data_IF_623235891720
#
_entry.id   IF_623235891720
#
_cell.length_a   1.000
_cell.length_b   1.000
_cell.length_c   1.000
_cell.angle_alpha   90.00
_cell.angle_beta   90.00
_cell.angle_gamma   90.00
#
_symmetry.space_group_name_H-M   'P 1'
#
loop_
_entity.id
_entity.type
_entity.pdbx_description
1 polymer ?
#
# COMPACT_ATOMS: atom_id res chain seq x y z
N UNK A 1 -46.24 -66.10 34.98
CA UNK A 1 -45.85 -65.91 33.75
C UNK A 1 -44.98 -64.61 34.54
N UNK A 2 -43.73 -64.53 34.39
CA UNK A 2 -42.57 -63.14 35.05
C UNK A 2 -42.14 -62.62 33.67
N UNK A 3 -42.41 -61.02 33.82
CA UNK A 3 -42.12 -60.21 32.76
C UNK A 3 -40.82 -59.37 33.53
N UNK A 4 -40.05 -59.48 32.22
CA UNK A 4 -38.44 -59.39 32.66
C UNK A 4 -38.66 -57.69 31.93
N UNK A 5 -38.34 -56.20 32.55
CA UNK A 5 -38.04 -55.71 32.66
C UNK A 5 -36.80 -55.42 32.04
N UNK A 6 -35.79 -54.98 30.91
CA UNK A 6 -34.55 -54.44 30.28
C UNK A 6 -34.43 -52.72 30.27
N UNK A 7 -33.54 -52.25 30.85
CA UNK A 7 -33.39 -50.86 30.70
C UNK A 7 -32.17 -50.62 29.61
N UNK A 8 -33.13 -49.80 28.70
CA UNK A 8 -31.99 -49.59 27.84
C UNK A 8 -31.29 -48.19 28.32
N UNK A 9 -30.26 -48.65 28.14
CA UNK A 9 -29.09 -47.86 28.48
C UNK A 9 -28.50 -46.44 27.06
N UNK A 10 -29.16 -45.05 27.42
CA UNK A 10 -29.17 -44.23 26.34
C UNK A 10 -27.42 -43.60 26.87
N UNK A 11 -26.84 -43.93 25.85
CA UNK A 11 -25.28 -43.55 25.40
C UNK A 11 -25.28 -42.21 25.20
N UNK A 12 -25.17 -40.79 25.70
CA UNK A 12 -24.83 -39.29 25.26
C UNK A 12 -24.13 -39.30 25.35
N UNK A 13 -23.26 -38.94 23.52
CA UNK A 13 -22.04 -39.19 22.74
C UNK A 13 -21.99 -37.22 22.85
N UNK A 14 -21.02 -36.68 24.06
CA UNK A 14 -20.49 -35.40 24.04
C UNK A 14 -19.62 -35.27 22.95
N UNK A 15 -20.11 -34.70 21.63
CA UNK A 15 -19.46 -34.43 20.52
C UNK A 15 -18.64 -33.18 21.63
N UNK A 16 -17.05 -33.74 21.96
CA UNK A 16 -16.17 -32.22 22.22
C UNK A 16 -16.00 -31.73 20.68
N UNK A 17 -16.61 -30.50 20.55
CA UNK A 17 -16.11 -29.35 19.73
C UNK A 17 -15.07 -28.62 20.49
N UNK A 18 -13.69 -28.78 19.15
CA UNK A 18 -12.58 -27.90 19.31
C UNK A 18 -13.33 -26.45 18.77
N UNK A 19 -13.18 -26.08 19.55
CA UNK A 19 -13.26 -24.57 19.29
C UNK A 19 -11.87 -23.88 19.11
N UNK A 20 -11.51 -23.99 17.73
CA UNK A 20 -10.40 -23.72 17.19
C UNK A 20 -10.57 -21.75 17.29
N UNK A 21 -9.89 -21.33 17.67
CA UNK A 21 -10.21 -19.95 18.17
C UNK A 21 -8.89 -19.38 16.72
N UNK A 22 -9.66 -18.96 16.15
CA UNK A 22 -8.52 -18.28 14.87
C UNK A 22 -7.50 -17.56 15.57
N UNK A 23 -6.59 -17.69 14.91
CA UNK A 23 -5.52 -16.89 15.54
C UNK A 23 -5.53 -15.28 15.09
N UNK A 24 -5.49 -14.11 16.24
CA UNK A 24 -5.59 -13.02 15.79
C UNK A 24 -4.96 -12.53 14.62
N UNK A 25 -5.46 -11.66 13.46
CA UNK A 25 -4.51 -11.83 12.59
C UNK A 25 -3.61 -10.34 13.04
N UNK A 26 -1.92 -10.37 12.28
CA UNK A 26 -1.04 -9.66 12.99
C UNK A 26 -0.79 -7.98 12.16
N UNK A 27 -0.78 -7.12 11.98
CA UNK A 27 -0.42 -6.23 11.43
C UNK A 27 0.53 -5.48 11.78
N UNK A 28 1.43 -5.39 11.09
CA UNK A 28 2.83 -4.66 10.37
C UNK A 28 2.70 -3.50 10.20
N UNK A 29 2.77 -2.16 11.68
CA UNK A 29 2.78 -0.62 11.09
C UNK A 29 4.28 0.04 10.77
N UNK A 30 4.08 0.75 9.62
CA UNK A 30 5.57 1.51 9.37
C UNK A 30 5.49 2.38 8.70
N UNK A 31 6.76 3.32 9.54
CA UNK A 31 6.02 4.69 9.88
C UNK A 31 7.47 4.79 9.40
N UNK A 32 8.30 4.84 9.29
CA UNK A 32 9.78 5.62 8.63
C UNK A 32 10.18 6.79 7.61
N UNK A 33 10.06 7.99 8.04
CA UNK A 33 10.42 9.12 7.23
C UNK A 33 11.68 9.41 7.20
N UNK A 34 12.24 9.51 5.54
CA UNK A 34 13.21 10.31 4.66
C UNK A 34 13.59 11.38 4.91
N UNK A 35 12.09 11.65 4.31
CA UNK A 35 11.44 13.16 4.10
C UNK A 35 10.46 13.91 5.56
N UNK A 36 9.38 14.56 4.82
CA UNK A 36 8.42 15.14 5.96
C UNK A 36 8.40 14.12 7.18
N UNK A 37 8.43 14.44 8.24
CA UNK A 37 7.80 14.06 9.28
C UNK A 37 6.58 14.28 9.87
N UNK A 38 5.59 13.55 9.83
CA UNK A 38 3.78 14.34 10.37
C UNK A 38 3.63 14.36 11.80
N UNK A 39 3.25 15.56 12.01
CA UNK A 39 2.87 14.85 13.34
C UNK A 39 1.87 14.33 13.85
N UNK A 40 1.15 13.62 13.15
CA UNK A 40 -0.09 12.82 13.10
C UNK A 40 0.40 11.09 13.39
N UNK A 41 1.58 10.69 13.00
CA UNK A 41 2.11 9.76 12.98
C UNK A 41 1.89 8.98 14.17
N UNK A 42 2.17 9.57 15.50
CA UNK A 42 1.75 8.99 17.00
C UNK A 42 0.34 8.75 17.28
N UNK A 43 -0.75 9.57 17.13
CA UNK A 43 -1.39 9.23 17.28
C UNK A 43 -2.26 8.33 16.35
N UNK A 44 -1.72 7.93 14.67
CA UNK A 44 -1.99 7.16 13.99
C UNK A 44 -1.70 5.92 14.64
N UNK A 45 -0.45 6.05 14.52
CA UNK A 45 -0.25 4.57 15.66
C UNK A 45 -0.76 3.90 16.68
N UNK A 46 -1.06 5.09 17.57
CA UNK A 46 -1.89 4.48 18.84
C UNK A 46 -3.10 4.27 18.30
N UNK A 47 -3.91 4.87 17.37
CA UNK A 47 -5.35 4.96 16.84
C UNK A 47 -5.51 3.04 17.06
N UNK A 48 -4.73 3.06 15.24
CA UNK A 48 -4.65 1.82 15.01
C UNK A 48 -4.40 0.70 15.92
N UNK A 49 -3.71 0.84 16.67
CA UNK A 49 -2.98 -0.18 17.36
C UNK A 49 -4.35 -0.45 18.40
N UNK A 50 -5.08 0.87 18.93
CA UNK A 50 -6.03 1.05 19.92
C UNK A 50 -7.54 -0.15 19.49
N UNK A 51 -7.83 0.18 18.25
CA UNK A 51 -8.76 -0.07 17.29
C UNK A 51 -8.63 -1.24 17.27
N UNK A 52 -7.03 -2.06 16.98
CA UNK A 52 -7.27 -3.26 16.69
C UNK A 52 -7.42 -4.60 17.92
N UNK A 53 -6.51 -3.54 19.10
CA UNK A 53 -6.88 -4.65 20.19
C UNK A 53 -8.00 -4.86 21.30
N UNK A 54 -8.74 -3.19 20.82
CA UNK A 54 -10.01 -3.28 20.65
C UNK A 54 -10.28 -2.66 22.15
N UNK A 55 -9.49 -1.62 22.55
CA UNK A 55 -8.89 -0.38 24.20
C UNK A 55 -10.00 0.68 23.03
N UNK A 56 -10.00 0.84 21.91
CA UNK A 56 -10.64 2.16 20.90
C UNK A 56 -11.79 1.46 20.93
N UNK A 57 -13.45 1.27 21.20
CA UNK A 57 -14.56 1.17 20.63
C UNK A 57 -14.96 2.01 20.07
N UNK A 58 -15.57 1.96 18.93
CA UNK A 58 -16.42 3.38 17.88
C UNK A 58 -17.78 2.96 18.13
N UNK A 59 -18.75 4.18 17.91
CA UNK A 59 -19.93 3.67 18.01
C UNK A 59 -20.53 3.59 16.88
N UNK A 60 -22.04 3.08 16.94
CA UNK A 60 -22.04 1.94 15.49
C UNK A 60 -22.33 2.92 14.11
N UNK A 61 -22.90 4.19 14.63
CA UNK A 61 -22.63 5.44 13.74
C UNK A 61 -21.63 4.98 12.96
N UNK A 62 -20.09 4.92 13.36
CA UNK A 62 -19.13 5.39 12.43
C UNK A 62 -18.19 4.06 12.23
N UNK A 63 -18.69 2.88 12.79
CA UNK A 63 -18.44 1.96 11.77
C UNK A 63 -19.31 0.93 11.51
N UNK A 64 -18.53 0.10 10.19
CA UNK A 64 -19.27 -0.98 9.92
C UNK A 64 -19.62 -2.17 10.38
N UNK A 65 -20.53 -2.61 10.48
CA UNK A 65 -20.75 -4.08 11.10
C UNK A 65 -20.20 -5.51 10.48
N UNK A 66 -19.67 -5.42 9.74
CA UNK A 66 -18.85 -6.70 8.51
C UNK A 66 -17.28 -6.47 9.10
N UNK A 67 -17.29 -5.08 10.00
CA UNK A 67 -15.46 -5.35 10.71
C UNK A 67 -15.17 -4.66 11.90
N UNK A 68 -16.91 -4.54 12.83
CA UNK A 68 -16.73 -4.49 14.27
C UNK A 68 -16.36 -4.99 15.09
N UNK A 69 -16.65 -6.44 14.93
CA UNK A 69 -16.20 -7.44 15.36
C UNK A 69 -14.25 -8.05 14.91
N UNK A 70 -14.09 -7.12 13.98
CA UNK A 70 -12.86 -7.64 13.90
C UNK A 70 -11.66 -7.10 14.44
N UNK A 71 -10.69 -7.59 15.18
CA UNK A 71 -9.74 -7.38 15.85
C UNK A 71 -8.25 -8.03 15.42
N UNK A 72 -6.86 -7.07 16.14
CA UNK A 72 -5.87 -7.66 15.10
C UNK A 72 -4.53 -6.67 16.20
N UNK A 73 -4.02 -8.08 16.07
CA UNK A 73 -2.07 -7.21 17.17
C UNK A 73 -1.66 -6.50 16.02
N UNK A 74 -0.69 -5.01 16.90
CA UNK A 74 -0.01 -4.26 15.68
C UNK A 74 1.54 -4.49 16.36
N UNK A 75 2.26 -4.75 15.52
CA UNK A 75 3.72 -4.60 15.52
C UNK A 75 4.19 -3.25 14.79
N UNK A 76 4.72 -1.90 15.82
CA UNK A 76 4.97 -0.96 15.20
C UNK A 76 6.20 -0.71 14.75
N UNK A 77 6.97 -0.30 13.86
CA UNK A 77 8.65 0.04 13.63
C UNK A 77 8.47 0.93 12.60
N UNK A 78 9.82 1.43 13.49
CA UNK A 78 10.35 2.69 11.90
C UNK A 78 11.97 2.00 11.55
N UNK A 79 12.23 0.76 11.78
CA UNK A 79 13.10 0.11 11.85
C UNK A 79 13.34 -0.72 10.24
N UNK A 80 13.99 -0.62 9.33
CA UNK A 80 14.17 -0.61 7.81
C UNK A 80 14.71 -2.50 7.88
N UNK A 81 15.70 -2.56 8.79
CA UNK A 81 16.17 -4.01 9.02
C UNK A 81 15.34 -5.04 8.95
N UNK A 82 14.59 -4.45 9.54
CA UNK A 82 13.26 -5.35 9.55
C UNK A 82 12.67 -6.57 8.27
N UNK A 83 12.86 -5.39 7.38
CA UNK A 83 12.88 -5.66 5.79
C UNK A 83 13.73 -6.69 5.18
N UNK A 84 14.54 -6.63 5.76
CA UNK A 84 15.78 -8.14 5.03
C UNK A 84 15.25 -9.18 5.59
N UNK A 85 14.11 -9.32 6.76
CA UNK A 85 14.07 -10.65 6.59
C UNK A 85 12.20 -11.29 6.19
N UNK A 86 12.07 -12.22 5.10
CA UNK A 86 11.05 -12.33 4.41
C UNK A 86 10.43 -12.80 5.18
N UNK A 87 10.78 -13.83 6.01
CA UNK A 87 9.95 -14.91 7.28
C UNK A 87 9.08 -13.88 8.32
N UNK A 88 10.32 -12.55 8.72
CA UNK A 88 9.37 -11.76 9.97
C UNK A 88 8.27 -11.05 8.65
N UNK A 89 8.53 -10.57 7.83
CA UNK A 89 7.64 -10.53 7.07
C UNK A 89 6.35 -10.92 6.52
N UNK A 90 6.66 -12.35 6.38
CA UNK A 90 5.25 -13.14 6.16
C UNK A 90 4.64 -13.43 7.06
N UNK A 91 5.08 -13.04 8.79
CA UNK A 91 4.00 -13.45 9.58
C UNK A 91 2.89 -12.25 9.85
N UNK A 92 2.88 -11.24 8.62
CA UNK A 92 1.93 -10.43 9.33
C UNK A 92 0.86 -10.50 8.12
N UNK A 93 -0.57 -10.54 8.32
CA UNK A 93 -1.53 -10.65 7.33
C UNK A 93 -1.88 -9.23 6.49
N UNK A 94 -1.18 -8.32 7.09
CA UNK A 94 -1.22 -7.01 6.49
C UNK A 94 -0.01 -5.98 6.94
N UNK A 95 0.71 -5.98 6.04
CA UNK A 95 1.36 -3.90 6.37
C UNK A 95 1.03 -2.76 6.00
N UNK A 96 1.02 -2.22 6.89
CA UNK A 96 0.76 -0.80 6.76
C UNK A 96 2.07 0.36 6.57
N UNK A 97 1.81 0.99 5.35
CA UNK A 97 2.74 2.23 5.50
C UNK A 97 1.71 3.19 6.21
N UNK A 98 2.44 4.12 6.88
CA UNK A 98 1.40 4.83 7.67
C UNK A 98 2.08 6.07 8.00
N UNK A 99 1.84 7.29 6.69
CA UNK A 99 2.55 8.35 6.87
C UNK A 99 4.46 8.37 6.83
N UNK A 100 4.38 7.48 6.05
CA UNK A 100 6.10 7.17 5.46
C UNK A 100 6.39 8.15 4.81
N UNK A 101 7.86 8.83 4.31
CA UNK A 101 7.91 9.67 3.63
C UNK A 101 9.28 9.70 2.59
N UNK A 102 9.27 9.61 1.69
CA UNK A 102 11.16 9.50 1.18
C UNK A 102 11.22 11.26 0.62
N UNK A 103 12.29 11.16 -0.35
CA UNK A 103 12.80 12.45 -0.80
C UNK A 103 12.31 11.92 -2.36
N UNK A 104 11.89 13.00 -3.63
CA UNK A 104 11.51 12.60 -5.07
C UNK A 104 12.66 13.15 -5.05
N UNK A 105 13.39 11.76 -6.13
CA UNK A 105 14.05 12.14 -7.23
C UNK A 105 14.25 13.77 -7.78
N UNK A 106 15.36 14.38 -7.74
CA UNK A 106 16.79 13.44 -7.51
C UNK A 106 17.04 13.74 -6.55
N UNK A 107 16.50 14.28 -5.05
CA UNK A 107 17.11 14.19 -3.72
C UNK A 107 17.07 12.38 -3.25
N UNK A 108 17.70 12.26 -2.48
CA UNK A 108 18.25 10.80 -1.76
C UNK A 108 17.50 10.93 -0.57
N UNK A 109 16.75 10.06 -0.22
CA UNK A 109 17.05 9.47 1.19
C UNK A 109 15.15 8.46 1.20
N UNK A 110 15.43 7.21 0.83
CA UNK A 110 14.31 6.11 0.88
C UNK A 110 14.21 5.59 2.25
N UNK A 111 13.12 4.63 2.52
CA UNK A 111 12.38 4.62 3.77
C UNK A 111 12.87 2.59 3.63
N UNK A 112 13.15 2.25 2.59
CA UNK A 112 13.58 0.98 2.38
C UNK A 112 14.89 0.66 1.51
N UNK A 113 15.73 -0.07 1.58
CA UNK A 113 16.79 -0.13 0.62
C UNK A 113 16.78 -1.14 -0.05
N UNK A 114 17.42 -1.28 -1.20
CA UNK A 114 16.98 -2.62 -2.31
C UNK A 114 17.02 -3.96 -1.73
N UNK A 115 17.30 -4.43 -0.65
CA UNK A 115 17.39 -5.76 -0.16
C UNK A 115 15.60 -6.04 0.78
N UNK A 116 15.16 -4.70 1.73
CA UNK A 116 13.87 -4.09 1.80
C UNK A 116 13.18 -4.24 1.11
N UNK A 117 12.75 -3.76 -0.19
CA UNK A 117 12.17 -3.66 -1.04
C UNK A 117 11.95 -5.00 -1.83
N UNK A 118 12.96 -5.85 -2.21
CA UNK A 118 12.65 -7.06 -3.06
C UNK A 118 11.97 -8.08 -1.79
N UNK A 119 12.55 -8.14 -0.55
CA UNK A 119 11.65 -8.81 0.38
C UNK A 119 10.26 -8.09 0.32
N UNK A 120 9.85 -6.71 0.33
CA UNK A 120 8.60 -6.52 0.37
C UNK A 120 7.79 -6.85 -0.84
N UNK A 121 8.38 -6.87 -2.17
CA UNK A 121 7.81 -6.95 -3.13
C UNK A 121 7.07 -8.98 -3.19
N UNK A 122 8.06 -9.27 -2.35
CA UNK A 122 7.95 -10.99 -2.33
C UNK A 122 6.70 -11.08 -1.25
N UNK A 123 6.71 -10.16 -0.56
CA UNK A 123 5.28 -10.27 0.79
C UNK A 123 3.86 -10.17 -0.07
N UNK A 124 4.31 -8.89 -0.59
CA UNK A 124 3.32 -8.82 -1.32
C UNK A 124 2.52 -9.97 -2.54
N UNK A 125 3.98 -10.70 -3.24
CA UNK A 125 3.53 -11.30 -4.28
C UNK A 125 2.94 -12.54 -3.34
N UNK A 126 3.24 -13.01 -2.64
CA UNK A 126 2.48 -13.90 -1.92
C UNK A 126 1.05 -13.92 -1.37
N UNK A 127 0.78 -12.58 -1.51
CA UNK A 127 -0.68 -12.67 -1.08
C UNK A 127 -0.80 -12.08 0.36
N UNK A 128 0.47 -10.88 0.43
CA UNK A 128 -0.01 -10.92 1.95
C UNK A 128 -0.63 -9.22 1.49
N UNK A 129 -1.11 -8.60 2.53
CA UNK A 129 -2.01 -7.19 2.93
C UNK A 129 -1.64 -6.26 2.98
N UNK A 130 -2.09 -5.27 1.73
CA UNK A 130 -1.18 -3.94 2.56
C UNK A 130 -2.05 -2.58 2.63
N UNK A 131 -1.96 -1.75 3.19
CA UNK A 131 -2.21 -0.68 3.49
C UNK A 131 -1.60 0.83 3.75
N UNK A 132 -1.75 1.78 2.72
CA UNK A 132 -1.57 2.97 3.12
C UNK A 132 -2.21 4.11 3.51
N UNK A 133 -1.55 5.02 4.14
CA UNK A 133 -2.37 5.97 4.67
C UNK A 133 -0.97 7.70 4.78
N UNK A 134 -1.88 8.36 4.26
CA UNK A 134 -1.74 9.69 3.90
C UNK A 134 -0.05 10.06 2.61
N UNK A 135 0.81 10.22 3.48
CA UNK A 135 2.06 10.22 2.84
C UNK A 135 2.74 8.64 2.17
N UNK A 136 2.19 7.81 2.19
CA UNK A 136 2.40 7.09 2.09
C UNK A 136 2.56 6.18 0.67
N UNK A 137 1.62 7.59 0.10
CA UNK A 137 2.08 7.47 -1.27
C UNK A 137 3.32 8.76 -2.14
N UNK A 138 4.06 9.00 -0.85
CA UNK A 138 5.05 10.13 -0.98
C UNK A 138 6.14 9.41 -0.75
N UNK A 139 6.36 8.38 -1.05
CA UNK A 139 7.63 7.46 -0.45
C UNK A 139 8.31 6.56 -1.55
N UNK A 140 9.18 6.11 -1.34
CA UNK A 140 9.84 5.08 -2.07
C UNK A 140 9.37 5.20 -3.97
N UNK A 141 10.01 6.64 -4.30
CA UNK A 141 9.53 7.35 -5.85
C UNK A 141 10.23 6.34 -6.58
N UNK A 142 11.35 5.46 -6.36
CA UNK A 142 12.23 5.30 -7.31
C UNK A 142 11.93 3.63 -6.92
N UNK A 143 10.58 2.80 -6.72
CA UNK A 143 10.22 1.43 -6.65
C UNK A 143 9.16 1.51 -7.07
N UNK A 144 8.91 0.82 -8.97
CA UNK A 144 8.14 1.06 -9.60
C UNK A 144 6.35 -0.18 -8.99
N UNK A 145 7.45 -0.92 -8.51
CA UNK A 145 6.15 -2.37 -8.04
C UNK A 145 5.25 -1.78 -6.63
N UNK A 146 5.87 -0.40 -6.08
CA UNK A 146 5.64 0.63 -5.12
C UNK A 146 4.47 1.47 -5.47
N UNK A 147 4.69 1.81 -6.45
CA UNK A 147 4.02 2.66 -7.15
C UNK A 147 2.93 2.70 -7.48
N UNK A 148 2.65 1.07 -8.19
CA UNK A 148 1.49 0.39 -8.42
C UNK A 148 0.70 -0.28 -7.59
N UNK A 149 1.41 -0.88 -6.11
CA UNK A 149 0.85 -1.45 -5.22
C UNK A 149 0.02 -0.35 -4.74
N UNK A 150 0.75 1.11 -4.15
CA UNK A 150 -0.15 1.92 -3.77
C UNK A 150 -1.12 2.51 -4.47
N UNK A 151 -0.83 2.69 -5.77
CA UNK A 151 -1.89 2.93 -6.60
C UNK A 151 -1.58 3.91 -7.52
N UNK A 152 -0.83 5.12 -6.95
CA UNK A 152 -0.35 6.48 -7.80
C UNK A 152 0.66 7.04 -6.52
N UNK A 153 1.52 7.50 -6.69
CA UNK A 153 2.94 8.79 -6.50
C UNK A 153 1.70 9.74 -6.01
N UNK A 154 1.94 10.60 -4.90
CA UNK A 154 2.42 11.76 -4.83
C UNK A 154 2.72 12.65 -5.79
N UNK A 155 2.23 13.72 -6.28
CA UNK A 155 2.71 14.49 -6.86
C UNK A 155 2.71 15.99 -6.32
N UNK A 156 1.68 16.83 -5.88
CA UNK A 156 1.60 18.01 -4.70
C UNK A 156 0.28 17.98 -4.11
N UNK A 157 0.21 18.81 -3.23
CA UNK A 157 -1.11 19.31 -2.69
C UNK A 157 -1.06 21.16 -2.63
N UNK A 158 -2.36 21.43 -2.51
CA UNK A 158 -2.15 23.15 -2.46
C UNK A 158 -2.23 23.28 -1.20
N UNK A 159 -2.11 24.73 -0.50
CA UNK A 159 -2.41 25.27 0.87
C UNK A 159 -3.18 23.95 1.48
N UNK A 160 -2.40 23.51 2.88
CA UNK A 160 -3.85 22.57 3.24
C UNK A 160 -5.24 23.67 3.67
N UNK A 161 -5.74 23.30 3.71
CA UNK A 161 -7.52 23.81 4.07
C UNK A 161 -8.28 22.85 4.78
N UNK A 162 -9.19 23.84 4.71
CA UNK A 162 -10.69 23.36 5.36
C UNK A 162 -11.55 22.48 4.26
N UNK A 163 -11.84 21.46 3.95
CA UNK A 163 -12.15 20.72 2.92
C UNK A 163 -13.16 19.73 3.59
N UNK A 164 -14.41 19.79 2.43
CA UNK A 164 -15.26 18.52 2.65
C UNK A 164 -15.18 16.89 1.62
N UNK A 165 -15.06 15.77 2.19
CA UNK A 165 -14.78 14.67 1.95
C UNK A 165 -15.89 14.08 1.71
N UNK A 166 -16.51 13.43 0.42
CA UNK A 166 -17.75 12.27 0.68
C UNK A 166 -17.11 10.74 -0.26
N UNK A 167 -17.87 10.16 0.25
CA UNK A 167 -18.09 8.63 -0.32
C UNK A 167 -18.27 8.73 -2.15
N UNK A 168 -17.31 7.91 -2.89
CA UNK A 168 -18.21 7.82 -3.93
C UNK A 168 -18.45 6.42 -4.49
N UNK A 169 -18.33 5.67 -3.34
CA UNK A 169 -18.95 4.30 -2.87
C UNK A 169 -19.45 4.20 -1.23
N UNK A 170 -20.12 3.83 -1.14
CA UNK A 170 -20.73 3.54 0.79
C UNK A 170 -21.09 2.05 0.76
N UNK A 171 -20.68 1.33 -0.46
CA UNK A 171 -20.52 -0.31 0.11
C UNK A 171 -19.51 -0.91 0.93
N UNK A 172 -18.27 -0.23 0.61
CA UNK A 172 -17.17 -1.06 1.47
C UNK A 172 -16.96 -0.44 2.92
N UNK A 173 -16.29 -1.31 3.73
CA UNK A 173 -16.54 -0.99 5.39
C UNK A 173 -15.86 0.51 5.25
N UNK A 174 -14.47 0.90 4.65
CA UNK A 174 -14.33 2.30 5.24
C UNK A 174 -15.27 3.34 5.23
N UNK A 175 -16.37 3.58 4.30
CA UNK A 175 -17.16 4.27 3.58
C UNK A 175 -18.87 3.91 3.90
N UNK A 176 -19.24 3.06 4.23
CA UNK A 176 -20.26 2.60 4.57
C UNK A 176 -21.06 3.76 5.59
N UNK A 177 -20.31 4.07 6.63
CA UNK A 177 -20.96 4.99 7.70
C UNK A 177 -20.68 6.47 7.18
N UNK A 178 -20.28 6.97 6.53
CA UNK A 178 -20.05 8.49 5.84
C UNK A 178 -21.11 8.82 5.16
N UNK A 179 -21.28 10.37 5.85
CA UNK A 179 -22.58 11.44 5.56
C UNK A 179 -22.84 11.53 4.01
N UNK A 180 -23.48 11.54 2.96
CA UNK A 180 -23.59 12.02 1.84
C UNK A 180 -23.06 12.67 1.25
N UNK A 181 -23.06 13.76 1.98
CA UNK A 181 -22.93 15.53 1.94
C UNK A 181 -21.60 16.02 2.56
N UNK A 182 -20.82 14.77 2.84
CA UNK A 182 -19.54 14.84 3.22
C UNK A 182 -19.19 15.08 4.65
N UNK A 183 -17.86 14.65 4.89
CA UNK A 183 -16.70 14.77 6.26
C UNK A 183 -16.52 16.50 6.05
N UNK A 184 -16.68 17.12 6.95
CA UNK A 184 -15.40 18.38 7.05
C UNK A 184 -14.21 18.08 7.83
N UNK A 185 -12.93 18.45 7.37
CA UNK A 185 -11.87 18.08 8.09
C UNK A 185 -10.97 19.42 7.33
N UNK A 186 -10.05 19.55 7.76
CA UNK A 186 -8.56 20.51 7.88
C UNK A 186 -7.45 19.68 6.82
N UNK A 187 -6.91 19.48 6.13
CA UNK A 187 -6.40 18.26 5.28
C UNK A 187 -5.27 18.89 3.81
N UNK A 188 -4.82 17.98 3.71
CA UNK A 188 -3.59 18.21 2.68
C UNK A 188 -4.26 17.09 1.36
N UNK A 189 -5.13 18.15 0.58
CA UNK A 189 -5.44 17.61 -0.61
C UNK A 189 -4.99 17.11 -1.84
N UNK A 190 -4.25 15.74 -2.04
CA UNK A 190 -3.32 15.13 -2.91
C UNK A 190 -3.77 15.07 -4.31
N UNK A 191 -2.62 15.51 -4.79
CA UNK A 191 -2.62 15.51 -6.48
C UNK A 191 -1.67 14.27 -6.51
N UNK A 192 -2.29 13.28 -7.56
CA UNK A 192 -1.23 12.31 -7.73
C UNK A 192 -0.65 12.48 -9.41
N UNK A 193 0.58 11.55 -9.36
CA UNK A 193 1.40 11.72 -11.02
C UNK A 193 0.58 10.78 -11.80
N UNK A 194 -0.54 10.02 -11.06
CA UNK A 194 -1.06 9.27 -12.31
C UNK A 194 -2.55 8.60 -11.41
N UNK A 195 -4.05 8.28 -12.67
CA UNK A 195 -4.56 7.87 -12.11
C UNK A 195 -4.63 6.41 -11.81
N UNK A 196 -5.14 6.31 -10.09
CA UNK A 196 -4.78 4.70 -9.70
C UNK A 196 -5.94 3.82 -10.50
N UNK A 197 -7.05 4.27 -11.46
CA UNK A 197 -7.70 3.77 -11.95
C UNK A 197 -7.00 2.86 -13.39
N UNK A 198 -6.36 3.46 -13.94
CA UNK A 198 -5.67 3.21 -15.19
C UNK A 198 -4.93 1.94 -14.78
N UNK A 199 -4.22 1.48 -13.68
CA UNK A 199 -3.76 0.46 -13.45
C UNK A 199 -4.12 -1.23 -13.97
N UNK A 200 -3.56 -2.50 -14.26
CA UNK A 200 -3.70 -3.57 -15.29
C UNK A 200 -4.81 -4.06 -13.40
N UNK A 201 -4.58 -3.78 -12.77
CA UNK A 201 -5.54 -3.98 -11.87
C UNK A 201 -6.20 -2.62 -11.48
N UNK A 202 -7.27 -2.17 -11.49
CA UNK A 202 -7.73 -0.74 -11.34
C UNK A 202 -8.44 -0.41 -10.10
N UNK A 203 -7.72 0.26 -9.62
CA UNK A 203 -8.20 0.79 -8.22
C UNK A 203 -9.60 1.05 -8.79
N UNK A 204 -10.40 0.39 -7.28
CA UNK A 204 -12.15 1.34 -6.71
C UNK A 204 -11.59 2.22 -5.84
N UNK A 205 -12.12 3.38 -6.23
CA UNK A 205 -12.34 4.73 -5.81
C UNK A 205 -13.61 4.56 -4.80
N UNK A 206 -12.91 5.27 -3.31
CA UNK A 206 -14.22 5.15 -2.19
C UNK A 206 -14.44 6.73 -1.57
N UNK A 207 -13.43 7.79 -1.92
CA UNK A 207 -13.58 8.91 -1.43
C UNK A 207 -13.02 10.18 -2.21
N UNK A 208 -13.80 10.99 -2.60
CA UNK A 208 -13.69 12.49 -3.69
C UNK A 208 -13.72 12.91 -2.57
N UNK A 209 -13.42 14.69 -3.09
CA UNK A 209 -13.76 15.79 -2.81
C UNK A 209 -15.46 15.82 -3.08
N UNK A 210 -16.07 16.69 -2.12
CA UNK A 210 -17.13 16.60 -1.81
C UNK A 210 -17.40 18.01 -2.54
N UNK A 211 -16.68 19.31 -2.19
CA UNK A 211 -16.66 20.61 -3.08
C UNK A 211 -15.56 20.86 -3.94
N UNK A 212 -15.68 21.63 -4.58
CA UNK A 212 -14.22 22.50 -4.97
C UNK A 212 -13.60 22.47 -3.66
N UNK A 213 -12.04 22.78 -3.67
CA UNK A 213 -11.16 22.98 -2.70
C UNK A 213 -9.96 24.14 -4.04
N UNK A 214 -9.23 25.25 -3.22
CA UNK A 214 -8.73 26.16 -3.75
C UNK A 214 -7.58 25.60 -3.81
N UNK A 215 -6.77 25.00 -5.29
CA UNK A 215 -5.77 24.46 -6.07
C UNK A 215 -5.84 25.34 -6.86
N UNK A 216 -4.26 26.06 -7.11
CA UNK A 216 -3.33 27.34 -8.09
C UNK A 216 -3.20 26.23 -8.91
N UNK A 217 -3.11 24.82 -9.28
CA UNK A 217 -3.07 23.89 -10.27
C UNK A 217 -1.47 24.27 -10.74
N UNK A 218 -1.11 24.58 -10.14
CA UNK A 218 1.01 24.47 -10.20
C UNK A 218 1.43 23.37 -8.90
N UNK A 219 2.51 23.00 -9.61
CA UNK A 219 3.43 22.54 -8.63
C UNK A 219 4.85 23.39 -8.84
N UNK A 220 5.34 24.17 -7.46
CA UNK A 220 6.66 24.82 -7.95
C UNK A 220 7.93 24.26 -8.96
N UNK A 221 7.64 22.61 -8.63
CA UNK A 221 8.60 21.69 -9.39
C UNK A 221 8.31 21.08 -10.68
N UNK A 222 7.31 22.08 -11.36
CA UNK A 222 6.93 21.68 -12.49
C UNK A 222 5.22 20.52 -12.57
N UNK A 223 4.42 20.37 -13.13
CA UNK A 223 3.06 19.41 -13.27
C UNK A 223 4.06 18.57 -14.41
N UNK A 224 4.25 16.87 -13.12
CA UNK A 224 5.07 16.18 -13.79
C UNK A 224 4.31 15.11 -14.53
N UNK A 225 3.13 14.86 -14.67
CA UNK A 225 2.49 14.63 -15.78
C UNK A 225 0.82 14.59 -15.65
N UNK A 226 -0.20 15.68 -15.39
CA UNK A 226 -1.39 16.36 -15.12
C UNK A 226 -2.40 15.57 -14.81
N UNK A 227 -3.04 16.61 -14.35
CA UNK A 227 -4.37 16.20 -13.83
C UNK A 227 -5.04 15.07 -12.06
N UNK A 228 -6.10 15.31 -12.04
CA UNK A 228 -6.17 14.71 -11.17
C UNK A 228 -7.11 13.02 -10.98
N UNK A 229 -6.94 12.85 -12.74
CA UNK A 229 -7.61 12.19 -13.44
C UNK A 229 -8.90 12.59 -13.52
N UNK A 230 -9.83 12.43 -14.07
CA UNK A 230 -11.19 12.34 -14.23
C UNK A 230 -12.14 12.93 -13.25
N UNK A 231 -12.56 13.02 -12.93
CA UNK A 231 -13.69 13.24 -11.71
C UNK A 231 -14.02 11.84 -12.14
N UNK A 232 -14.55 11.27 -10.47
CA UNK A 232 -14.52 11.78 -9.25
C UNK A 232 -12.73 11.78 -8.73
N UNK A 233 -12.60 12.80 -8.24
CA UNK A 233 -11.13 12.68 -7.43
C UNK A 233 -10.67 11.47 -6.53
N UNK A 234 -9.18 11.06 -6.68
CA UNK A 234 -9.31 10.12 -6.51
C UNK A 234 -8.30 10.50 -4.13
N UNK A 235 -9.21 10.29 -3.80
CA UNK A 235 -8.55 10.85 -2.21
C UNK A 235 -8.13 9.73 -1.25
N UNK A 236 -9.28 8.12 -1.72
CA UNK A 236 -8.82 6.97 -0.81
C UNK A 236 -9.42 5.85 -2.03
N UNK A 237 -9.18 4.66 -2.08
CA UNK A 237 -8.93 3.57 -2.94
C UNK A 237 -9.15 1.96 -2.24
N UNK A 238 -9.54 1.02 -3.56
CA UNK A 238 -9.26 -0.29 -2.87
C UNK A 238 -8.79 -0.81 -3.73
N UNK A 239 -7.76 -1.96 -4.10
CA UNK A 239 -7.71 -3.05 -4.82
C UNK A 239 -7.56 -4.51 -4.35
N UNK A 240 -7.73 -5.29 -5.18
CA UNK A 240 -7.56 -6.94 -4.79
C UNK A 240 -6.98 -7.88 -6.27
N UNK A 241 -6.29 -8.14 -6.17
CA UNK A 241 -5.38 -9.16 -6.76
C UNK A 241 -4.64 -8.37 -8.12
N UNK A 242 -3.52 -8.53 -8.87
CA UNK A 242 -3.07 -8.66 -9.39
C UNK A 242 -2.10 -7.13 -9.40
N UNK A 243 -2.11 -6.68 -7.99
CA UNK A 243 -1.51 -5.15 -7.21
C UNK A 243 -0.07 -5.22 -7.45
N UNK A 244 0.69 -6.18 -8.30
CA UNK A 244 1.75 -5.87 -8.61
C UNK A 244 2.26 -5.87 -10.64
N UNK A 245 1.08 -6.16 -11.10
CA UNK A 245 0.80 -6.41 -12.68
C UNK A 245 1.01 -4.99 -13.38
N UNK A 246 1.65 -5.05 -14.42
CA UNK A 246 2.11 -4.50 -15.27
C UNK A 246 1.55 -4.61 -16.90
N UNK A 247 0.90 -3.50 -17.81
CA UNK A 247 0.82 -4.11 -19.02
C UNK A 247 1.17 -2.45 -19.55
N UNK A 248 0.76 -2.45 -20.90
CA UNK A 248 1.10 -1.41 -21.69
C UNK A 248 0.11 -0.34 -21.81
N UNK A 249 -0.42 -0.18 -20.59
CA UNK A 249 -1.47 0.72 -20.09
C UNK A 249 -0.95 1.81 -18.79
N UNK A 250 -0.15 1.02 -17.72
CA UNK A 250 0.30 1.36 -16.93
C UNK A 250 1.43 2.43 -16.99
N UNK A 251 1.08 3.47 -16.28
CA UNK A 251 2.03 4.55 -15.97
C UNK A 251 3.30 4.89 -16.17
N UNK A 252 3.45 5.85 -16.95
CA UNK A 252 5.39 5.82 -17.11
C UNK A 252 5.84 6.33 -15.59
N UNK A 253 5.03 7.02 -14.83
CA UNK A 253 5.39 7.90 -13.42
C UNK A 253 5.28 6.62 -12.33
N UNK A 254 3.96 5.57 -12.21
CA UNK A 254 4.71 4.49 -11.51
C UNK A 254 5.68 3.08 -12.20
N UNK A 255 6.03 3.88 -13.17
CA UNK A 255 6.84 2.94 -13.98
C UNK A 255 8.29 3.25 -14.29
N UNK A 256 9.12 4.08 -12.90
CA UNK A 256 10.11 4.84 -12.85
C UNK A 256 11.54 4.05 -12.68
N UNK A 257 12.34 5.06 -13.03
CA UNK A 257 13.75 4.59 -13.17
C UNK A 257 14.81 4.32 -12.07
N UNK A 258 14.58 4.18 -10.79
CA UNK A 258 15.22 3.49 -9.66
C UNK A 258 14.78 2.21 -8.79
N UNK A 259 15.53 2.00 -7.81
CA UNK A 259 15.31 1.44 -6.78
C UNK A 259 15.46 -0.26 -7.41
N UNK A 260 16.34 -0.67 -7.02
CA UNK A 260 17.15 -2.04 -7.46
C UNK A 260 16.55 -2.78 -8.47
N UNK A 261 15.93 -2.02 -9.22
CA UNK A 261 15.04 -2.73 -10.89
C UNK A 261 14.33 -3.98 -10.72
N UNK A 262 13.29 -3.92 -9.61
CA UNK A 262 12.64 -5.26 -8.80
C UNK A 262 11.41 -5.23 -9.81
N UNK A 263 11.81 -5.89 -10.59
CA UNK A 263 10.18 -7.04 -11.59
C UNK A 263 9.69 -7.88 -10.77
N UNK A 264 8.60 -7.19 -10.28
CA UNK A 264 7.90 -7.48 -9.55
C UNK A 264 5.92 -7.88 -10.13
N UNK A 265 5.42 -8.88 -10.02
CA UNK A 265 4.30 -9.27 -10.57
C UNK A 265 3.38 -9.97 -10.00
N UNK A 266 2.26 -10.04 -9.96
CA UNK A 266 1.03 -10.74 -9.67
C UNK A 266 0.50 -10.05 -8.24
N UNK A 267 0.32 -10.57 -6.82
CA UNK A 267 -0.11 -9.95 -6.08
C UNK A 267 -1.64 -10.42 -5.43
N UNK A 268 -2.11 -12.03 -4.92
CA UNK A 268 -3.20 -11.77 -5.15
C UNK A 268 -4.12 -11.24 -3.93
N UNK A 269 -3.66 -10.83 -2.96
CA UNK A 269 -4.15 -10.18 -2.01
C UNK A 269 -4.95 -8.72 -1.83
N UNK A 270 -5.58 -7.47 -1.04
CA UNK A 270 -5.63 -6.66 -1.02
C UNK A 270 -5.02 -5.55 -0.42
N UNK A 271 -4.97 -4.46 -1.32
CA UNK A 271 -4.48 -3.55 -0.92
C UNK A 271 -5.98 -2.18 -0.69
N UNK A 272 -5.52 -1.36 0.51
CA UNK A 272 -6.51 -0.16 0.55
C UNK A 272 -5.64 0.97 0.91
N UNK A 273 -6.21 2.22 0.24
CA UNK A 273 -4.99 3.45 1.04
C UNK A 273 -6.38 4.32 0.89
N UNK A 274 -5.31 5.44 1.67
CA UNK A 274 -6.52 6.76 1.79
C UNK A 274 -4.82 7.89 2.09
N UNK A 275 -5.48 9.12 1.22
CA UNK A 275 -4.86 10.24 1.50
C UNK A 275 -4.62 10.77 2.60
N UNK A 276 -5.76 11.08 3.06
CA UNK A 276 -6.15 11.81 4.06
C UNK A 276 -5.39 10.91 6.05
N UNK A 277 -5.89 11.97 6.87
CA UNK A 277 -5.70 12.28 7.70
C UNK A 277 -3.42 12.82 8.06
N UNK A 278 -3.48 13.96 7.18
CA UNK A 278 -2.25 14.89 7.48
C UNK A 278 -2.65 15.26 8.77
N UNK A 279 -3.75 16.02 9.48
CA UNK A 279 -3.90 16.25 10.61
C UNK A 279 -4.44 15.84 12.00
N UNK A 280 -3.62 15.95 13.19
CA UNK A 280 -3.86 15.30 14.27
C UNK A 280 -5.42 15.68 14.34
N UNK A 281 -6.17 16.43 14.34
CA UNK A 281 -7.84 16.61 14.38
C UNK A 281 -8.42 15.62 13.38
N UNK A 282 -8.05 15.20 12.56
CA UNK A 282 -8.80 14.25 11.59
C UNK A 282 -8.59 12.78 12.37
N UNK A 283 -7.56 12.50 13.36
CA UNK A 283 -7.95 11.32 13.96
C UNK A 283 -8.41 11.12 14.78
N UNK A 284 -9.09 12.33 15.81
CA UNK A 284 -10.28 12.79 16.57
C UNK A 284 -12.06 12.48 15.92
N UNK A 285 -11.95 12.26 14.82
CA UNK A 285 -13.34 12.04 14.39
C UNK A 285 -13.46 10.52 14.62
N UNK A 286 -14.20 10.16 14.82
CA UNK A 286 -15.09 8.76 14.61
C UNK A 286 -15.15 8.41 13.47
N UNK A 287 -15.98 9.05 12.76
CA UNK A 287 -16.32 9.00 11.51
C UNK A 287 -14.73 8.20 10.42
N UNK A 288 -13.67 8.91 10.56
CA UNK A 288 -12.27 8.58 10.37
C UNK A 288 -11.72 7.14 11.12
N UNK A 289 -11.95 7.06 12.41
CA UNK A 289 -11.06 5.86 12.50
C UNK A 289 -12.07 4.89 12.49
N UNK A 290 -13.06 5.20 11.43
CA UNK A 290 -14.15 4.15 11.30
C UNK A 290 -13.95 4.00 9.99
N UNK A 291 -13.51 4.82 9.27
CA UNK A 291 -12.79 4.55 8.19
C UNK A 291 -11.41 3.74 8.10
N UNK A 292 -10.38 4.35 8.83
CA UNK A 292 -8.95 3.28 8.82
C UNK A 292 -9.44 1.73 9.41
N UNK A 293 -10.33 1.56 10.48
CA UNK A 293 -10.68 0.40 10.70
C UNK A 293 -11.51 -0.78 9.55
N UNK A 294 -12.15 0.04 9.00
CA UNK A 294 -12.75 -0.64 7.78
C UNK A 294 -11.92 -0.72 6.86
N UNK A 295 -11.14 -0.08 6.01
CA UNK A 295 -10.00 0.15 5.85
C UNK A 295 -8.86 -1.34 5.77
N UNK A 296 -8.62 -1.46 7.06
CA UNK A 296 -7.72 -2.27 7.63
C UNK A 296 -8.47 -3.97 7.72
N UNK A 297 -9.45 -3.56 8.17
CA UNK A 297 -10.51 -5.31 8.25
C UNK A 297 -10.81 -5.50 6.89
N UNK A 298 -11.14 -4.53 5.76
CA UNK A 298 -11.16 -5.50 4.66
C UNK A 298 -10.48 -5.95 4.12
N UNK A 299 -8.94 -5.35 4.18
CA UNK A 299 -7.72 -6.08 4.11
C UNK A 299 -7.48 -7.12 4.76
N UNK A 300 -7.90 -7.31 6.35
CA UNK A 300 -7.42 -8.42 7.17
C UNK A 300 -8.53 -9.47 7.02
N UNK A 301 -9.44 -9.23 5.62
CA UNK A 301 -10.95 -10.49 5.52
C UNK A 301 -10.33 -11.53 4.30
N UNK A 302 -9.19 -10.78 3.87
CA UNK A 302 -8.67 -10.97 2.25
C UNK A 302 -8.59 -13.09 2.70
N UNK A 303 -9.20 -13.90 1.49
CA UNK A 303 -8.73 -14.78 1.64
C UNK A 303 -7.60 -15.55 1.47
N UNK A 304 -6.51 -14.74 1.44
CA UNK A 304 -5.37 -14.69 1.29
C UNK A 304 -4.63 -14.57 2.55
N UNK A 305 -5.36 -14.02 3.24
CA UNK A 305 -4.64 -13.44 4.54
C UNK A 305 -4.32 -14.87 5.50
N UNK A 306 -3.29 -14.79 5.92
CA UNK A 306 -3.23 -16.46 6.80
C UNK A 306 -3.60 -16.64 7.84
N UNK A 307 -4.20 -15.71 8.62
CA UNK A 307 -5.18 -15.77 9.81
C UNK A 307 -6.56 -16.81 9.42
N UNK A 308 -6.69 -16.53 7.86
CA UNK A 308 -8.33 -17.04 7.33
C UNK A 308 -7.65 -18.52 6.88
N UNK A 309 -6.42 -18.74 6.83
CA UNK A 309 -6.18 -20.45 6.67
C UNK A 309 -5.44 -21.16 7.72
N UNK A 310 -6.32 -20.50 9.23
CA UNK A 310 -6.61 -21.56 10.40
C UNK A 310 -5.52 -22.64 10.30
N UNK A 311 -4.76 -22.33 11.31
CA UNK A 311 -3.63 -23.64 11.49
C UNK A 311 -2.68 -24.97 10.64
N UNK A 312 -2.18 -24.39 9.07
CA UNK A 312 -1.44 -24.69 8.57
C UNK A 312 0.24 -23.95 8.39
N UNK A 313 0.84 -24.03 9.26
CA UNK A 313 2.24 -24.10 9.69
C UNK A 313 2.69 -25.00 10.17
N UNK A 314 2.71 -26.18 9.63
CA UNK A 314 3.40 -27.26 9.64
C UNK A 314 4.13 -27.63 8.83
N UNK A 315 5.99 -26.60 8.88
CA UNK A 315 6.67 -26.57 7.78
C UNK A 315 7.01 -28.36 7.58
N UNK A 316 6.48 -28.73 6.55
CA UNK A 316 6.30 -30.23 5.89
C UNK A 316 7.94 -29.93 5.54
N UNK A 317 9.10 -30.38 6.03
CA UNK A 317 10.21 -30.80 5.29
C UNK A 317 9.92 -31.73 3.75
N UNK A 318 9.33 -31.27 3.14
CA UNK A 318 9.59 -31.85 1.80
C UNK A 318 11.16 -32.21 1.25
N UNK A 319 11.34 -33.72 1.29
CA UNK A 319 12.69 -34.08 1.01
C UNK A 319 12.69 -34.27 0.17
N UNK A 320 13.86 -33.99 -0.56
CA UNK A 320 14.11 -34.19 -1.98
C UNK A 320 13.96 -35.44 -2.49
N UNK A 321 13.68 -35.67 -3.47
CA UNK A 321 13.68 -36.82 -4.50
C UNK A 321 14.44 -36.08 -5.56
N UNK A 322 15.63 -36.05 -5.97
CA UNK A 322 16.01 -36.55 -7.23
C UNK A 322 15.52 -37.68 -8.23
N UNK A 323 15.14 -36.62 -9.41
CA UNK A 323 15.18 -37.84 -10.46
C UNK A 323 16.04 -37.17 -11.50
N UNK A 324 17.17 -38.00 -11.39
CA UNK A 324 17.97 -37.92 -12.69
C UNK A 324 17.95 -38.70 -13.67
N UNK A 325 17.58 -37.56 -15.36
CA UNK A 325 17.85 -38.42 -16.53
C UNK A 325 17.99 -37.35 -17.37
N UNK A 326 18.96 -37.97 -18.91
CA UNK A 326 19.85 -36.97 -19.01
C UNK A 326 19.92 -35.90 -20.18
N UNK A 327 21.18 -35.11 -20.33
CA UNK A 327 20.47 -34.11 -21.42
C UNK A 327 21.04 -34.53 -22.82
N UNK A 328 20.44 -34.04 -23.91
CA UNK A 328 20.41 -33.75 -24.85
C UNK A 328 20.79 -32.17 -25.47
N UNK A 329 21.74 -31.86 -26.10
CA UNK A 329 22.50 -30.91 -26.83
C UNK A 329 22.13 -30.18 -28.06
N UNK A 330 22.02 -29.11 -28.64
CA UNK A 330 22.46 -28.80 -29.52
C UNK A 330 22.38 -27.33 -29.84
N UNK A 331 23.58 -27.05 -30.27
CA UNK A 331 24.34 -25.72 -29.98
C UNK A 331 23.77 -24.98 -30.97
N UNK A 332 23.11 -23.65 -31.46
CA UNK A 332 23.27 -22.57 -32.72
C UNK A 332 23.36 -21.45 -32.32
N UNK A 333 24.61 -21.23 -32.55
CA UNK A 333 25.14 -19.53 -32.45
C UNK A 333 24.81 -18.63 -33.66
N UNK A 334 23.97 -17.34 -33.22
CA UNK A 334 23.75 -16.28 -33.81
C UNK A 334 24.41 -15.36 -33.11
N UNK A 335 25.11 -14.46 -34.30
CA UNK A 335 25.68 -12.94 -33.70
C UNK A 335 25.02 -12.14 -33.12
N UNK A 336 25.67 -11.08 -31.73
CA UNK A 336 25.04 -9.78 -32.22
C UNK A 336 25.44 -8.86 -33.50
N UNK A 337 24.75 -8.21 -33.60
CA UNK A 337 24.47 -6.94 -34.48
C UNK A 337 25.39 -6.12 -33.44
N UNK A 338 26.53 -5.44 -33.97
CA UNK A 338 26.59 -3.97 -33.80
C UNK A 338 26.00 -2.57 -33.79
N UNK A 339 24.76 -2.13 -33.43
CA UNK A 339 24.51 -0.60 -33.31
C UNK A 339 25.41 0.76 -32.78
N UNK A 340 26.18 0.58 -33.92
CA UNK A 340 26.86 2.04 -33.70
C UNK A 340 26.58 3.23 -33.09
N UNK A 341 27.07 3.77 -32.27
CA UNK A 341 26.28 5.22 -31.35
C UNK A 341 27.72 5.69 -31.63
N UNK A 342 27.54 7.60 -31.95
CA UNK A 342 27.98 7.92 -32.07
C UNK A 342 28.78 8.94 -31.04
N UNK A 343 30.26 8.94 -30.49
CA UNK A 343 30.81 9.84 -29.73
C UNK A 343 30.05 10.95 -29.40
N UNK A 344 29.52 11.90 -28.75
CA UNK A 344 29.42 13.16 -28.14
C UNK A 344 30.39 13.77 -27.63
N UNK A 345 31.15 14.79 -28.67
CA UNK A 345 32.03 15.73 -28.53
C UNK A 345 31.89 16.85 -27.45
N UNK A 346 32.75 17.34 -26.36
CA UNK A 346 32.07 18.07 -25.38
C UNK A 346 33.04 19.09 -25.93
N UNK A 347 32.67 20.45 -26.44
CA UNK A 347 33.29 21.76 -26.50
C UNK A 347 33.00 22.80 -25.27
N UNK A 348 34.52 22.73 -24.47
CA UNK A 348 33.83 23.99 -23.55
C UNK A 348 34.09 25.01 -24.09
N UNK A 349 33.21 26.51 -23.94
CA UNK A 349 33.55 27.87 -24.53
C UNK A 349 34.06 28.56 -22.72
N UNK A 350 34.80 29.26 -22.63
CA UNK A 350 35.17 29.55 -21.64
C UNK A 350 34.97 31.46 -21.55
N UNK A 351 33.75 31.65 -21.20
CA UNK A 351 33.96 33.47 -20.95
C UNK A 351 34.13 33.67 -19.79
N UNK A 352 34.87 34.55 -19.88
CA UNK A 352 35.56 35.44 -18.24
C UNK A 352 34.50 36.81 -17.86
N UNK A 353 34.02 37.37 -17.27
CA UNK A 353 33.88 38.08 -16.49
C UNK A 353 33.91 38.05 -15.16
N UNK A 354 34.10 39.51 -14.21
CA UNK A 354 34.38 39.09 -12.92
C UNK A 354 33.56 39.39 -11.94
N UNK A 355 33.06 38.32 -11.38
CA UNK A 355 32.18 38.45 -9.88
C UNK A 355 30.65 37.14 -10.40
N UNK A 356 31.32 35.93 -9.67
CA UNK A 356 30.00 35.06 -9.84
C UNK A 356 29.84 34.32 -10.31
N UNK A 357 30.03 32.93 -10.42
CA UNK A 357 30.19 31.67 -11.38
C UNK A 357 28.74 30.90 -10.98
N UNK A 358 27.91 30.84 -11.55
CA UNK A 358 26.27 30.19 -11.45
C UNK A 358 26.71 28.87 -12.82
N UNK A 359 26.53 27.84 -12.75
CA UNK A 359 26.91 27.01 -13.77
C UNK A 359 25.22 26.68 -14.13
N UNK A 360 24.88 27.18 -15.45
CA UNK A 360 23.37 26.84 -16.34
C UNK A 360 23.86 26.04 -17.43
N UNK A 361 23.44 24.53 -17.49
CA UNK A 361 23.42 23.48 -18.41
C UNK A 361 21.97 23.76 -18.99
N UNK A 362 22.00 24.47 -19.98
CA UNK A 362 21.21 24.11 -21.49
C UNK A 362 21.23 23.01 -22.12
N UNK A 363 20.42 22.37 -21.92
CA UNK A 363 19.88 21.27 -22.82
C UNK A 363 18.86 21.35 -24.28
N UNK A 364 19.68 21.49 -24.94
CA UNK A 364 18.68 21.89 -26.26
C UNK A 364 18.52 20.16 -26.74
N UNK A 365 17.30 20.12 -27.38
CA UNK A 365 17.23 18.83 -28.13
C UNK A 365 16.73 19.19 -29.46
N UNK A 366 17.29 19.26 -30.58
CA UNK A 366 16.51 19.41 -31.96
C UNK A 366 15.27 18.82 -32.28
N UNK A 367 14.48 19.53 -32.88
CA UNK A 367 12.81 19.06 -33.24
C UNK A 367 12.94 17.36 -33.69
#
# INVERSE_FOLDING_TARGET
MSIFALPVLVLAVLAVHTINVAALPQVLVYTKTAGYRHESIPIAVQTITSLGNGSLTLPSSAIDPSISAVRWSTVNTEDETRFHNLTFLSQFDAIGFVSTTDQDPPLTGTVLDDQGLRNFARYIEQGGGYFGIHSAAATLFGAPFYGRLVGAYFDYHPQIQNVSVKPVDASHPSTSRWPADGLRIYEEVYNFRSDPRNLPSPAHVLVTNASTFSDPGVNPQGFRNGTNGPSPHPLAWWRQGGLLDTNSSTDASVSGVGGADIQAAGGPGRAWYTSLGHDVSTWQLDLFRGHVAGGIGWVLQSSTARSAHGGSSNGSTGTSSQDTTPASSSAHSLRPARLHLPAMAVTALVVTLPGLSVLVAQIRIPV
#
